data_IF_482272870495
#
_entry.id   IF_482272870495
#
_cell.length_a   1.000
_cell.length_b   1.000
_cell.length_c   1.000
_cell.angle_alpha   90.00
_cell.angle_beta   90.00
_cell.angle_gamma   90.00
#
_symmetry.space_group_name_H-M   'P 1'
#
loop_
_entity.id
_entity.type
_entity.pdbx_description
1 polymer ?
#
# COMPACT_ATOMS: atom_id res chain seq x y z
N UNK A 1 -29.21 -37.21 10.65
CA UNK A 1 -27.92 -37.03 9.66
C UNK A 1 -27.09 -35.33 10.16
N UNK A 2 -25.73 -35.70 10.81
CA UNK A 2 -25.08 -34.77 11.43
C UNK A 2 -25.02 -33.74 10.50
N UNK A 3 -25.48 -32.44 11.23
CA UNK A 3 -24.63 -31.07 10.23
C UNK A 3 -23.18 -31.49 9.97
N UNK A 4 -23.25 -31.08 7.97
CA UNK A 4 -21.69 -30.99 7.63
C UNK A 4 -20.91 -30.28 8.67
N UNK A 5 -21.03 -29.16 9.31
CA UNK A 5 -20.50 -28.06 10.33
C UNK A 5 -19.72 -28.95 11.78
N UNK A 6 -20.21 -30.22 11.90
CA UNK A 6 -20.16 -30.59 12.76
C UNK A 6 -19.21 -31.93 12.65
N UNK A 7 -19.19 -32.66 11.68
CA UNK A 7 -17.87 -33.06 11.18
C UNK A 7 -16.60 -32.58 10.56
N UNK A 8 -16.76 -31.36 10.25
CA UNK A 8 -15.75 -30.71 9.74
C UNK A 8 -15.66 -29.52 10.51
N UNK A 9 -14.72 -29.44 11.81
CA UNK A 9 -15.46 -28.29 12.41
C UNK A 9 -14.11 -27.08 11.78
N UNK A 10 -14.48 -26.11 11.94
CA UNK A 10 -13.82 -25.10 11.22
C UNK A 10 -12.65 -24.67 11.61
N UNK A 11 -11.28 -24.71 10.84
CA UNK A 11 -9.90 -25.04 10.82
C UNK A 11 -9.64 -23.87 12.03
N UNK A 12 -9.15 -24.07 13.12
CA UNK A 12 -8.60 -23.33 14.10
C UNK A 12 -7.44 -22.05 14.07
N UNK A 13 -7.26 -22.32 12.41
CA UNK A 13 -5.62 -21.37 12.44
C UNK A 13 -6.45 -20.23 12.02
N UNK A 14 -5.61 -18.87 11.49
CA UNK A 14 -5.51 -18.07 10.52
C UNK A 14 -5.63 -18.30 9.07
N UNK A 15 -7.04 -18.26 8.94
CA UNK A 15 -7.84 -18.06 7.59
C UNK A 15 -7.72 -17.53 7.11
N UNK A 16 -7.51 -17.01 5.57
CA UNK A 16 -8.33 -15.70 5.06
C UNK A 16 -9.28 -16.08 4.74
N UNK A 17 -9.84 -14.53 4.99
CA UNK A 17 -11.51 -14.56 4.80
C UNK A 17 -11.80 -13.95 3.48
N UNK A 18 -10.95 -13.12 3.07
CA UNK A 18 -10.94 -12.79 1.47
C UNK A 18 -9.93 -12.21 1.18
N UNK A 19 -9.24 -11.43 0.02
CA UNK A 19 -8.59 -11.10 -0.77
C UNK A 19 -9.24 -10.19 -1.93
N UNK A 20 -8.96 -9.17 -1.94
CA UNK A 20 -9.52 -8.01 -2.50
C UNK A 20 -8.50 -7.25 -3.64
N UNK A 21 -7.94 -7.62 -4.47
CA UNK A 21 -6.79 -7.23 -5.71
C UNK A 21 -6.98 -6.72 -6.41
N UNK A 22 -5.56 -5.82 -7.18
CA UNK A 22 -5.64 -5.80 -8.48
C UNK A 22 -4.89 -4.54 -8.99
N UNK A 23 -4.61 -4.17 -10.04
CA UNK A 23 -3.80 -2.89 -10.75
C UNK A 23 -4.86 -1.71 -10.87
N UNK A 24 -4.35 -0.52 -10.02
CA UNK A 24 -4.76 0.98 -9.71
C UNK A 24 -5.32 1.27 -11.42
N UNK A 25 -6.29 0.78 -12.09
CA UNK A 25 -6.69 1.46 -12.81
C UNK A 25 -8.27 1.61 -12.81
N UNK A 26 -8.58 1.95 -11.88
CA UNK A 26 -10.43 2.32 -11.93
C UNK A 26 -10.88 1.84 -11.85
N UNK A 27 -10.73 0.00 -12.24
CA UNK A 27 -11.83 -1.14 -11.98
C UNK A 27 -12.26 -1.17 -10.86
N UNK A 28 -13.45 -1.95 -10.60
CA UNK A 28 -13.92 -2.29 -9.51
C UNK A 28 -13.68 -3.78 -9.51
N UNK A 29 -13.74 -4.32 -7.95
CA UNK A 29 -13.74 -5.76 -7.53
C UNK A 29 -14.55 -5.97 -6.71
N UNK A 30 -15.43 -7.45 -6.48
CA UNK A 30 -16.03 -7.90 -5.83
C UNK A 30 -15.55 -8.81 -4.59
N UNK A 31 -15.57 -8.35 -3.57
CA UNK A 31 -15.60 -9.87 -2.25
C UNK A 31 -16.54 -9.77 -1.60
N UNK A 32 -16.38 -10.67 -0.97
CA UNK A 32 -17.64 -11.18 0.55
C UNK A 32 -18.19 -9.60 1.21
N UNK A 33 -17.13 -8.58 1.42
CA UNK A 33 -17.27 -7.22 2.17
C UNK A 33 -18.35 -6.71 1.71
N UNK A 34 -17.92 -6.51 0.07
CA UNK A 34 -18.56 -5.77 -0.82
C UNK A 34 -17.95 -5.49 -2.39
N UNK A 35 -17.83 -4.31 -2.89
CA UNK A 35 -17.63 -4.00 -3.78
C UNK A 35 -16.86 -2.39 -3.99
N UNK A 36 -15.14 -3.04 -4.31
CA UNK A 36 -14.44 -1.82 -3.82
C UNK A 36 -13.79 -1.27 -5.46
N UNK A 37 -13.80 -0.18 -5.83
CA UNK A 37 -12.97 0.40 -6.88
C UNK A 37 -11.88 1.05 -6.57
N UNK A 38 -11.02 0.40 -7.05
CA UNK A 38 -9.71 0.31 -7.15
C UNK A 38 -8.92 1.75 -8.14
N UNK A 39 -8.14 2.65 -7.25
CA UNK A 39 -7.44 4.42 -7.96
C UNK A 39 -6.82 3.96 -9.24
N UNK A 40 -7.11 5.09 -10.15
CA UNK A 40 -6.73 4.72 -11.47
C UNK A 40 -6.04 5.90 -11.34
N UNK A 41 -4.92 5.45 -11.59
CA UNK A 41 -3.08 5.77 -11.76
C UNK A 41 -2.91 6.22 -13.37
N UNK A 42 -2.80 7.64 -13.94
CA UNK A 42 -2.89 8.19 -14.87
C UNK A 42 -1.28 8.55 -15.94
N UNK A 43 -0.40 8.31 -14.55
CA UNK A 43 1.45 8.61 -14.79
C UNK A 43 1.76 9.03 -13.67
N UNK A 44 3.23 9.38 -14.01
CA UNK A 44 4.32 9.51 -13.05
C UNK A 44 4.06 10.41 -12.08
N UNK A 45 4.25 10.20 -10.64
CA UNK A 45 4.40 10.91 -9.58
C UNK A 45 5.44 11.57 -8.83
N UNK A 46 5.57 12.96 -9.08
CA UNK A 46 6.91 13.45 -8.56
C UNK A 46 6.56 13.60 -7.38
N UNK A 47 7.26 13.46 -6.07
CA UNK A 47 7.39 13.89 -4.99
C UNK A 47 8.26 14.87 -4.45
N UNK A 48 7.96 16.03 -3.23
CA UNK A 48 8.55 16.95 -2.90
C UNK A 48 8.63 16.51 -1.17
N UNK A 49 9.59 17.65 -0.61
CA UNK A 49 9.86 17.77 1.04
C UNK A 49 8.51 17.92 1.65
N UNK A 50 7.19 18.00 1.47
CA UNK A 50 6.24 18.37 1.81
C UNK A 50 5.64 16.63 1.53
N UNK A 51 4.95 16.40 2.67
CA UNK A 51 4.26 15.03 2.65
C UNK A 51 2.74 15.07 1.83
N UNK A 52 2.64 13.90 1.11
CA UNK A 52 1.60 13.79 0.16
C UNK A 52 1.39 12.89 0.13
N UNK A 53 -0.12 12.57 -0.48
CA UNK A 53 -0.70 11.23 -0.68
C UNK A 53 0.08 10.34 -2.05
N UNK A 54 0.20 9.12 -1.81
CA UNK A 54 1.04 8.15 -2.82
C UNK A 54 -0.45 8.19 -4.12
N UNK A 55 -0.55 8.36 -5.05
CA UNK A 55 -1.14 8.15 -5.95
C UNK A 55 -1.12 6.50 -6.17
N UNK A 56 -2.76 5.80 -6.35
CA UNK A 56 -2.49 4.32 -6.61
C UNK A 56 -2.87 3.65 -4.94
N UNK A 57 -2.53 4.33 -3.65
CA UNK A 57 -2.40 3.75 -2.30
C UNK A 57 -3.95 3.75 -2.05
N UNK A 58 -4.78 4.38 -2.15
CA UNK A 58 -5.89 5.15 -0.86
C UNK A 58 -7.17 3.88 -1.91
N UNK A 59 -7.74 3.75 -0.66
CA UNK A 59 -8.60 2.84 -0.60
C UNK A 59 -9.63 2.92 0.86
N UNK A 60 -11.03 2.92 0.64
CA UNK A 60 -11.47 2.87 1.67
C UNK A 60 -12.10 1.38 2.03
N UNK A 61 -12.34 0.36 2.76
CA UNK A 61 -11.97 -0.92 3.21
C UNK A 61 -12.53 -1.27 4.26
N UNK A 62 -14.35 -2.12 4.30
CA UNK A 62 -14.44 -2.74 5.58
C UNK A 62 -14.32 -3.83 5.66
N UNK A 63 -13.33 -4.63 6.67
CA UNK A 63 -13.38 -5.71 6.91
C UNK A 63 -14.68 -7.04 7.38
N UNK A 64 -14.26 -8.05 6.46
CA UNK A 64 -15.66 -8.89 6.65
C UNK A 64 -16.06 -8.90 8.50
N UNK A 65 -17.06 -9.63 8.99
CA UNK A 65 -16.98 -10.19 10.31
C UNK A 65 -16.44 -11.15 10.89
N UNK A 66 -15.78 -11.03 11.15
CA UNK A 66 -15.03 -12.45 12.13
C UNK A 66 -13.16 -11.90 12.15
N UNK A 67 -13.15 -10.83 10.96
CA UNK A 67 -11.31 -10.29 10.89
C UNK A 67 -10.63 -10.08 12.22
N UNK A 68 -9.78 -10.98 12.30
CA UNK A 68 -8.81 -10.63 13.41
C UNK A 68 -7.61 -9.67 12.64
N UNK A 69 -6.85 -9.83 11.48
CA UNK A 69 -5.88 -9.24 11.02
C UNK A 69 -6.37 -8.60 9.70
N UNK A 70 -5.84 -7.44 9.16
CA UNK A 70 -6.44 -7.08 8.11
C UNK A 70 -4.75 -6.83 7.40
N UNK A 71 -4.13 -7.50 6.57
CA UNK A 71 -2.95 -7.08 5.50
C UNK A 71 -3.32 -5.98 4.66
N UNK A 72 -2.72 -4.60 4.20
CA UNK A 72 -2.53 -4.07 3.89
C UNK A 72 -1.36 -4.05 2.75
N UNK A 73 -1.15 -4.13 1.58
CA UNK A 73 -0.04 -3.81 0.39
C UNK A 73 -0.70 -3.40 -0.21
N UNK A 74 0.60 -2.08 -0.74
CA UNK A 74 0.80 -1.21 -1.76
C UNK A 74 1.81 -1.88 -2.67
N UNK A 75 1.86 -1.95 -4.17
CA UNK A 75 3.73 -2.33 -4.32
C UNK A 75 3.54 -1.35 -5.47
N UNK A 76 4.33 -0.26 -6.16
CA UNK A 76 4.83 0.41 -6.94
C UNK A 76 5.71 0.64 -7.81
N UNK A 77 5.93 1.02 -8.10
CA UNK A 77 7.54 1.34 -8.95
C UNK A 77 8.18 2.51 -8.33
N UNK A 78 9.12 2.91 -8.18
CA UNK A 78 9.82 3.96 -7.24
C UNK A 78 11.43 4.19 -7.89
N UNK A 79 11.50 5.13 -8.64
CA UNK A 79 12.50 5.94 -9.17
C UNK A 79 13.16 7.33 -8.80
N UNK A 80 14.34 7.03 -8.63
CA UNK A 80 15.33 8.59 -7.78
C UNK A 80 15.63 9.06 -9.13
N UNK A 81 14.80 10.45 -8.99
CA UNK A 81 15.28 11.92 -10.26
C UNK A 81 16.03 12.41 -9.60
N UNK A 82 16.57 12.55 -8.52
CA UNK A 82 18.00 13.45 -8.24
C UNK A 82 18.69 12.59 -6.98
N UNK A 83 20.16 12.65 -6.74
CA UNK A 83 21.19 12.15 -6.29
C UNK A 83 20.45 10.85 -5.33
N UNK A 84 20.30 10.01 -6.02
CA UNK A 84 19.97 8.37 -5.44
C UNK A 84 18.29 8.68 -4.92
N UNK A 85 17.72 9.92 -4.60
CA UNK A 85 16.26 9.79 -4.29
C UNK A 85 16.36 9.71 -2.89
N UNK A 86 16.06 10.40 -1.93
CA UNK A 86 16.02 9.58 -0.92
C UNK A 86 14.52 10.13 0.02
N UNK A 87 13.59 8.75 0.50
CA UNK A 87 12.11 8.93 1.17
C UNK A 87 11.85 8.77 2.14
N UNK A 88 10.90 9.00 2.85
CA UNK A 88 10.34 8.72 3.89
C UNK A 88 8.90 8.36 3.54
N UNK A 89 8.06 6.84 3.85
CA UNK A 89 6.77 6.56 2.95
C UNK A 89 6.24 5.75 4.43
N UNK A 90 4.69 6.21 4.32
CA UNK A 90 4.48 5.44 5.80
C UNK A 90 3.08 5.14 5.19
N UNK A 91 2.31 4.38 6.05
CA UNK A 91 0.50 3.82 5.74
C UNK A 91 0.19 4.79 7.11
N UNK A 92 -0.67 5.33 6.48
CA UNK A 92 -2.42 6.32 6.97
C UNK A 92 -3.31 5.60 6.94
N UNK A 93 -4.03 5.08 8.41
CA UNK A 93 -5.33 4.54 8.56
C UNK A 93 -6.19 6.11 9.02
N UNK A 94 -7.33 5.49 8.39
CA UNK A 94 -8.52 7.10 8.75
C UNK A 94 -7.78 8.29 9.55
N UNK A 95 -6.80 8.88 8.47
CA UNK A 95 -6.26 10.14 8.50
C UNK A 95 -5.11 9.86 9.86
N UNK A 96 -4.52 9.37 10.19
CA UNK A 96 -3.77 8.61 11.43
C UNK A 96 -2.47 7.94 10.49
N UNK A 97 -1.79 8.46 10.88
CA UNK A 97 -0.24 7.97 10.36
C UNK A 97 -0.11 6.51 11.35
N UNK A 98 -0.03 5.39 10.85
CA UNK A 98 0.61 4.28 11.57
C UNK A 98 1.86 4.39 11.52
N UNK A 99 2.74 4.72 12.86
CA UNK A 99 4.34 5.25 12.85
C UNK A 99 4.80 3.80 12.89
N UNK A 100 4.63 2.38 13.12
CA UNK A 100 4.79 1.02 13.33
C UNK A 100 5.18 0.61 11.52
N UNK A 101 4.51 1.19 10.42
CA UNK A 101 4.76 1.47 8.93
C UNK A 101 5.42 2.35 8.44
N UNK A 102 6.39 2.92 9.30
CA UNK A 102 7.85 3.82 8.68
C UNK A 102 8.24 3.22 7.88
N UNK A 103 8.91 3.63 6.57
CA UNK A 103 10.08 3.40 6.17
C UNK A 103 10.63 4.48 5.25
N UNK A 104 11.79 4.71 5.74
CA UNK A 104 12.71 5.19 4.40
C UNK A 104 13.41 4.34 3.59
N UNK A 105 13.48 5.38 2.37
CA UNK A 105 14.49 4.37 1.02
C UNK A 105 15.20 5.56 0.79
N UNK A 106 16.48 4.79 0.06
CA UNK A 106 16.87 5.83 -0.27
C UNK A 106 18.43 4.79 -1.40
N UNK A 107 18.28 5.73 -2.54
CA UNK A 107 19.40 5.09 -3.35
C UNK A 107 20.80 5.16 -2.99
N UNK A 108 21.45 4.41 -4.23
CA UNK A 108 23.08 4.63 -3.90
C UNK A 108 23.16 6.08 -4.29
N UNK A 109 24.48 6.84 -4.11
CA UNK A 109 25.01 8.22 -4.42
C UNK A 109 26.40 8.58 -4.70
N UNK A 110 26.12 8.34 -6.15
CA UNK A 110 27.75 8.14 -6.65
C UNK A 110 27.81 9.43 -7.48
N UNK A 111 27.46 11.28 -6.90
CA UNK A 111 28.02 11.99 -7.15
C UNK A 111 26.96 12.98 -7.62
N UNK A 112 27.05 13.98 -8.27
CA UNK A 112 25.97 15.55 -8.35
C UNK A 112 24.98 15.27 -8.83
N UNK A 113 24.70 14.15 -10.05
CA UNK A 113 23.29 14.34 -10.79
C UNK A 113 23.14 12.73 -11.14
N UNK A 114 23.33 11.76 -10.29
CA UNK A 114 22.83 10.32 -10.32
C UNK A 114 21.75 9.78 -10.34
N UNK A 115 21.43 8.96 -10.97
CA UNK A 115 20.04 8.87 -11.02
C UNK A 115 20.24 7.35 -10.76
N UNK A 116 19.82 6.61 -9.50
CA UNK A 116 20.89 5.30 -9.18
C UNK A 116 19.95 4.69 -8.55
N UNK A 117 18.80 4.70 -8.58
CA UNK A 117 17.47 3.34 -8.13
C UNK A 117 15.86 3.45 -8.69
N UNK A 118 16.07 2.45 -9.45
CA UNK A 118 14.89 2.66 -10.04
C UNK A 118 13.95 1.13 -9.66
N UNK A 119 13.16 1.07 -8.96
CA UNK A 119 12.80 -0.64 -8.24
C UNK A 119 11.74 -0.34 -7.90
N UNK A 120 11.01 -1.43 -7.72
CA UNK A 120 10.07 -1.81 -7.51
C UNK A 120 9.63 -1.82 -5.87
N UNK A 121 9.06 -1.04 -4.96
CA UNK A 121 8.85 -1.39 -3.48
C UNK A 121 7.53 -1.56 -3.48
N UNK A 122 7.35 -2.34 -1.78
CA UNK A 122 6.18 -2.48 -1.43
C UNK A 122 6.32 -1.86 0.12
N UNK A 123 4.85 -1.36 -0.04
CA UNK A 123 4.64 -0.66 1.22
C UNK A 123 3.57 -1.76 1.97
N UNK A 124 3.62 -2.69 3.03
CA UNK A 124 2.83 -3.94 3.53
C UNK A 124 2.69 -3.49 4.77
N UNK A 125 1.62 -3.60 5.57
CA UNK A 125 1.64 -3.50 7.05
C UNK A 125 0.49 -4.27 7.56
N UNK A 126 0.59 -4.75 8.32
CA UNK A 126 -0.96 -5.90 9.27
C UNK A 126 -1.24 -5.06 10.19
N UNK A 127 -2.91 -4.52 10.07
CA UNK A 127 -3.59 -4.57 11.61
C UNK A 127 -3.72 -5.59 11.81
N UNK A 128 -4.08 -5.13 13.73
CA UNK A 128 -4.25 -5.84 14.36
C UNK A 128 -5.60 -6.04 15.19
N UNK A 129 -6.70 -6.83 15.24
CA UNK A 129 -7.60 -6.41 15.30
C UNK A 129 -8.65 -7.03 16.40
N UNK A 130 -7.09 -7.84 16.83
CA UNK A 130 -7.77 -9.05 18.68
C UNK A 130 -7.63 -8.23 19.71
N UNK A 131 -6.90 -6.94 19.90
CA UNK A 131 -6.81 -5.76 21.14
C UNK A 131 -8.56 -5.70 21.11
N UNK A 132 -7.96 -5.23 22.63
CA UNK A 132 -9.54 -4.46 23.39
C UNK A 132 -9.48 -3.10 23.63
N UNK A 133 -8.65 -2.38 23.06
CA UNK A 133 -8.50 -0.54 22.71
C UNK A 133 -7.97 0.03 21.64
N UNK A 134 -7.96 0.29 20.97
CA UNK A 134 -7.59 0.89 19.91
C UNK A 134 -6.49 2.20 19.77
N UNK A 135 -5.56 1.49 19.34
CA UNK A 135 -3.42 2.71 19.01
C UNK A 135 -3.56 2.78 17.88
N UNK A 136 -3.94 3.61 16.78
CA UNK A 136 -4.11 3.89 15.06
C UNK A 136 -2.44 3.85 14.91
N UNK A 137 -1.92 4.23 15.86
CA UNK A 137 -0.67 4.50 15.71
C UNK A 137 0.56 3.41 15.75
N UNK A 138 -0.08 2.32 16.38
CA UNK A 138 0.57 1.28 16.43
C UNK A 138 -0.16 0.28 15.51
N UNK A 139 -1.12 0.43 14.56
CA UNK A 139 -1.80 -0.23 13.99
C UNK A 139 -2.70 -1.37 14.47
N UNK A 140 -2.89 -1.44 15.79
CA UNK A 140 -4.12 -2.19 16.92
C UNK A 140 -5.45 -1.83 16.73
N UNK A 141 -6.38 -1.71 16.39
CA UNK A 141 -7.56 -1.29 16.14
C UNK A 141 -8.54 -2.46 16.68
N UNK A 142 -9.31 -2.10 17.78
CA UNK A 142 -10.35 -2.68 17.99
C UNK A 142 -11.26 -3.00 17.54
N UNK A 143 -12.03 -4.45 16.68
CA UNK A 143 -12.70 -4.63 15.75
C UNK A 143 -14.08 -3.46 16.07
N UNK A 144 -14.67 -3.24 17.03
CA UNK A 144 -15.81 -2.98 16.88
C UNK A 144 -15.47 -1.24 16.03
N UNK A 145 -14.37 -0.85 16.02
CA UNK A 145 -14.18 0.75 15.63
C UNK A 145 -13.87 0.46 14.16
N UNK A 146 -14.17 -0.46 13.96
CA UNK A 146 -13.68 -1.00 12.10
C UNK A 146 -14.78 -1.58 11.58
N UNK A 147 -16.06 -1.12 11.72
CA UNK A 147 -17.38 -1.79 10.98
C UNK A 147 -18.24 -1.05 9.95
N UNK A 148 -17.28 0.06 10.03
CA UNK A 148 -17.72 1.00 8.33
C UNK A 148 -16.38 1.09 7.85
N UNK A 149 -16.29 1.78 6.82
CA UNK A 149 -15.51 2.51 5.49
C UNK A 149 -14.27 3.02 6.61
N UNK A 150 -13.18 2.56 6.06
CA UNK A 150 -12.28 3.75 6.86
C UNK A 150 -10.78 3.79 5.41
N UNK A 151 -10.55 4.93 5.40
CA UNK A 151 -9.51 5.23 4.45
C UNK A 151 -7.80 4.66 4.75
N UNK A 152 -7.79 3.86 3.91
CA UNK A 152 -6.41 3.29 4.04
C UNK A 152 -5.69 3.81 3.03
N UNK A 153 -4.27 4.55 3.14
CA UNK A 153 -3.41 5.01 2.32
C UNK A 153 -1.91 4.96 2.52
N UNK A 154 -1.06 5.24 1.38
CA UNK A 154 0.39 5.68 1.63
C UNK A 154 0.47 7.44 1.80
N UNK A 155 1.57 7.54 2.36
CA UNK A 155 1.71 9.34 2.40
C UNK A 155 3.55 8.99 2.18
N UNK A 156 4.11 10.09 1.28
CA UNK A 156 5.29 10.29 1.44
C UNK A 156 5.85 11.87 1.23
N UNK A 157 7.59 11.73 1.49
CA UNK A 157 8.05 13.01 1.50
C UNK A 157 9.48 12.49 0.92
N UNK A 158 9.99 13.78 -0.02
CA UNK A 158 11.50 13.57 0.60
C UNK A 158 12.07 14.09 1.35
N UNK A 159 13.45 13.14 1.32
CA UNK A 159 14.21 14.44 2.28
C UNK A 159 14.52 15.53 2.65
N UNK A 160 15.09 16.17 1.49
CA UNK A 160 15.37 17.39 1.01
C UNK A 160 15.11 18.11 -0.51
N UNK A 161 15.11 19.08 -0.69
CA UNK A 161 15.09 19.63 -2.13
C UNK A 161 16.09 18.98 -3.33
N UNK A 162 17.45 18.60 -2.77
CA UNK A 162 18.12 17.89 -3.67
C UNK A 162 18.62 16.10 -3.37
N UNK A 163 17.23 15.52 -3.21
CA UNK A 163 17.00 14.09 -2.85
C UNK A 163 15.86 13.95 -3.22
N UNK A 164 15.53 14.67 -4.90
CA UNK A 164 14.00 13.90 -4.98
C UNK A 164 14.07 12.16 -5.59
N UNK A 165 12.86 11.67 -5.90
CA UNK A 165 11.94 10.55 -5.84
C UNK A 165 10.66 10.60 -6.92
N UNK A 166 10.37 9.94 -7.36
CA UNK A 166 8.67 9.83 -8.33
C UNK A 166 8.48 8.35 -7.77
N UNK A 167 6.95 8.03 -7.77
CA UNK A 167 6.56 6.77 -8.32
C UNK A 167 5.80 7.02 -9.30
N UNK A 168 5.91 5.46 -9.77
CA UNK A 168 5.46 5.22 -10.99
C UNK A 168 6.09 4.93 -12.35
N UNK A 169 7.24 5.54 -11.76
CA UNK A 169 8.29 5.99 -13.53
C UNK A 169 8.98 4.31 -14.14
N UNK A 170 8.97 4.25 -15.19
CA UNK A 170 9.42 3.15 -15.69
C UNK A 170 10.69 3.38 -16.76
N UNK A 171 11.23 4.04 -16.40
CA UNK A 171 12.36 4.56 -17.16
C UNK A 171 13.19 4.25 -18.39
N UNK A 172 13.85 3.05 -17.30
CA UNK A 172 15.10 2.36 -18.18
C UNK A 172 14.29 0.57 -18.41
N UNK A 173 13.34 0.81 -19.00
CA UNK A 173 12.40 -0.80 -19.46
C UNK A 173 12.86 -0.86 -20.57
N UNK A 174 12.87 -0.10 -21.44
CA UNK A 174 13.58 -0.28 -22.67
C UNK A 174 14.71 -0.64 -23.10
N UNK A 175 15.50 -0.42 -22.61
CA UNK A 175 16.92 -0.66 -22.38
C UNK A 175 17.78 0.51 -23.37
N UNK A 176 17.27 1.06 -24.07
CA UNK A 176 17.68 2.21 -25.00
C UNK A 176 17.12 3.62 -24.76
N UNK A 177 16.78 4.43 -24.14
CA UNK A 177 16.60 5.56 -23.81
C UNK A 177 15.91 5.96 -22.68
N UNK A 178 16.07 7.12 -22.15
CA UNK A 178 14.97 8.01 -20.94
C UNK A 178 13.31 7.99 -21.51
N UNK A 179 13.03 7.94 -22.73
CA UNK A 179 12.23 7.96 -23.20
C UNK A 179 11.22 6.50 -23.56
N UNK A 180 10.60 5.92 -22.66
CA UNK A 180 9.92 4.14 -22.71
C UNK A 180 8.92 4.46 -23.08
N UNK A 181 8.29 3.75 -24.01
CA UNK A 181 6.96 3.55 -24.81
C UNK A 181 5.69 3.15 -23.74
N UNK A 182 6.49 2.93 -22.45
CA UNK A 182 5.73 2.87 -21.06
C UNK A 182 6.36 3.57 -20.15
N UNK A 183 6.21 4.79 -19.95
CA UNK A 183 7.07 5.56 -19.02
C UNK A 183 6.83 5.69 -17.81
N UNK A 184 5.40 5.37 -17.70
CA UNK A 184 5.11 4.67 -16.27
C UNK A 184 4.38 3.24 -15.89
N UNK A 185 4.61 2.70 -14.85
CA UNK A 185 3.91 1.23 -14.31
C UNK A 185 2.49 1.43 -13.57
N UNK A 186 1.85 1.12 -14.20
CA UNK A 186 0.24 1.31 -13.12
C UNK A 186 0.17 0.60 -11.55
N UNK A 187 0.01 0.76 -10.53
CA UNK A 187 0.73 0.09 -8.76
C UNK A 187 -0.26 -1.15 -8.69
N UNK A 188 0.20 -2.24 -7.90
CA UNK A 188 -0.93 -2.79 -7.07
C UNK A 188 -1.61 -2.69 -6.43
N UNK A 189 -2.52 -2.74 -5.61
CA UNK A 189 -3.45 -2.77 -4.48
C UNK A 189 -3.81 -3.98 -4.07
N UNK A 190 -3.72 -4.18 -2.99
CA UNK A 190 -3.93 -5.68 -2.17
C UNK A 190 -4.65 -5.64 -0.72
N UNK A 191 -5.34 -6.35 -0.37
CA UNK A 191 -5.76 -6.06 0.84
C UNK A 191 -6.34 -7.65 1.45
N UNK A 192 -6.05 -8.31 2.41
CA UNK A 192 -6.37 -9.74 2.95
C UNK A 192 -6.70 -9.60 4.11
N UNK A 193 -7.99 -10.39 4.45
CA UNK A 193 -8.70 -10.38 5.90
C UNK A 193 -8.38 -11.92 6.30
N UNK A 194 -8.33 -11.90 7.44
CA UNK A 194 -7.73 -13.22 8.20
C UNK A 194 -8.43 -13.20 9.54
N UNK A 195 -8.80 -14.39 9.79
CA UNK A 195 -9.56 -15.28 10.96
C UNK A 195 -9.06 -15.35 11.87
#
# INVERSE_FOLDING_TARGET
MGNLTDLFPAATSNNILEVLTGTCDGRSVTVDSGTYTLPNVTGVQNISTSVVDVTGSSIDYVPPEGTKYVSYKFTTKYEASYRGGIIGINVVYDGTTVTQAARGFAGNYTGTVSHDSETTINMEFIFDLTVSTTDKSAGQILASDWTTAKTLKCTARCYSSVYYGRFHGNTYFDGTSASSTAPYVKPQLTITAYS
#
